data_IF_410047378920
#
_entry.id   IF_410047378920
#
_cell.length_a   1.000
_cell.length_b   1.000
_cell.length_c   1.000
_cell.angle_alpha   90.00
_cell.angle_beta   90.00
_cell.angle_gamma   90.00
#
_symmetry.space_group_name_H-M   'P 1'
#
loop_
_entity.id
_entity.type
_entity.pdbx_description
1 polymer ?
#
# COMPACT_ATOMS: atom_id res chain seq x y z
N UNK A 1 -9.93 -14.99 23.87
CA UNK A 1 -11.11 -15.21 23.45
C UNK A 1 -10.57 -14.72 21.62
N UNK A 2 -10.16 -15.75 20.94
CA UNK A 2 -9.92 -15.46 19.57
C UNK A 2 -10.87 -15.15 18.72
N UNK A 3 -11.10 -13.40 18.44
CA UNK A 3 -11.74 -13.41 17.44
C UNK A 3 -12.16 -14.37 16.29
N UNK A 4 -13.69 -14.79 16.03
CA UNK A 4 -13.86 -15.13 14.38
C UNK A 4 -13.81 -14.25 13.51
N UNK A 5 -12.30 -14.18 13.02
CA UNK A 5 -12.45 -12.71 11.74
C UNK A 5 -13.02 -13.93 10.77
N UNK A 6 -12.88 -14.94 10.27
CA UNK A 6 -13.31 -15.90 9.12
C UNK A 6 -14.64 -15.70 8.97
N UNK A 7 -15.43 -15.86 9.90
CA UNK A 7 -16.78 -16.23 10.15
C UNK A 7 -17.63 -14.40 9.50
N UNK A 8 -16.90 -13.54 10.12
CA UNK A 8 -17.30 -11.97 10.23
C UNK A 8 -16.94 -11.46 9.19
N UNK A 9 -15.77 -11.88 8.07
CA UNK A 9 -15.50 -11.70 6.83
C UNK A 9 -16.46 -12.11 6.04
N UNK A 10 -16.93 -13.63 6.10
CA UNK A 10 -17.96 -14.40 5.63
C UNK A 10 -19.69 -13.78 5.23
N UNK A 11 -19.82 -13.10 6.63
CA UNK A 11 -21.42 -12.45 6.91
C UNK A 11 -20.98 -10.76 5.97
N UNK A 12 -19.72 -10.56 6.45
CA UNK A 12 -19.90 -9.22 5.86
C UNK A 12 -19.78 -9.68 4.29
N UNK A 13 -19.06 -10.54 3.64
CA UNK A 13 -19.12 -10.39 1.91
C UNK A 13 -20.50 -10.44 1.72
N UNK A 14 -21.40 -12.11 2.22
CA UNK A 14 -22.63 -12.16 2.04
C UNK A 14 -23.41 -10.54 1.88
N UNK A 15 -23.49 -9.81 2.77
CA UNK A 15 -24.22 -8.29 2.91
C UNK A 15 -24.32 -8.00 1.47
N UNK A 16 -22.68 -7.82 1.42
CA UNK A 16 -22.18 -6.75 0.24
C UNK A 16 -22.90 -7.66 -1.23
N UNK A 17 -22.65 -8.64 -1.49
CA UNK A 17 -23.18 -9.58 -2.26
C UNK A 17 -24.97 -9.00 -2.56
N UNK A 18 -25.49 -9.34 -1.22
CA UNK A 18 -27.20 -9.24 -1.27
C UNK A 18 -27.49 -7.42 -1.52
N UNK A 19 -26.57 -6.84 -1.30
CA UNK A 19 -26.84 -4.82 -1.95
C UNK A 19 -26.55 -4.81 -3.38
N UNK A 20 -25.24 -5.46 -4.02
CA UNK A 20 -25.10 -5.70 -5.08
C UNK A 20 -26.11 -6.19 -6.09
N UNK A 21 -26.88 -7.38 -5.55
CA UNK A 21 -27.56 -8.23 -6.38
C UNK A 21 -29.30 -7.43 -6.14
N UNK A 22 -29.41 -6.31 -5.12
CA UNK A 22 -30.86 -5.78 -4.36
C UNK A 22 -31.28 -4.78 -5.85
N UNK A 23 -30.50 -4.54 -6.65
CA UNK A 23 -30.56 -3.59 -8.01
C UNK A 23 -31.26 -1.94 -7.07
N UNK A 24 -31.78 -1.87 -5.57
CA UNK A 24 -32.19 -0.72 -5.19
C UNK A 24 -31.38 0.50 -5.20
N UNK A 25 -31.63 1.29 -6.12
CA UNK A 25 -31.31 2.64 -6.46
C UNK A 25 -30.99 3.44 -5.21
N UNK A 26 -31.62 2.82 -4.14
CA UNK A 26 -31.66 3.38 -2.61
C UNK A 26 -30.10 3.55 -1.63
N UNK A 27 -29.91 2.18 -1.89
CA UNK A 27 -28.54 1.95 -1.16
C UNK A 27 -27.73 2.86 -1.36
N UNK A 28 -26.93 3.47 -0.32
CA UNK A 28 -25.99 4.90 -0.33
C UNK A 28 -24.63 4.50 -1.27
N UNK A 29 -24.21 4.87 -1.67
CA UNK A 29 -22.75 4.42 -2.61
C UNK A 29 -22.05 4.41 -1.07
N UNK A 30 -22.12 5.26 0.01
CA UNK A 30 -21.36 5.63 1.28
C UNK A 30 -21.86 4.27 2.30
N UNK A 31 -22.87 4.25 2.36
CA UNK A 31 -23.37 2.32 2.92
C UNK A 31 -22.29 1.34 2.23
N UNK A 32 -22.24 1.18 0.58
CA UNK A 32 -21.49 -0.01 0.34
C UNK A 32 -19.51 0.44 0.55
N UNK A 33 -19.36 1.74 0.63
CA UNK A 33 -18.17 2.14 0.62
C UNK A 33 -17.78 1.61 1.94
N UNK A 34 -18.29 2.11 3.13
CA UNK A 34 -18.35 1.60 4.70
C UNK A 34 -18.44 0.34 4.92
N UNK A 35 -19.26 -0.75 3.80
CA UNK A 35 -19.00 -2.11 3.82
C UNK A 35 -18.03 -2.81 3.62
N UNK A 36 -17.29 -2.38 2.60
CA UNK A 36 -16.07 -2.34 1.69
C UNK A 36 -14.58 -2.30 2.72
N UNK A 37 -14.71 -1.13 3.16
CA UNK A 37 -13.78 -0.61 4.40
C UNK A 37 -13.75 -1.89 5.33
N UNK A 38 -15.02 -2.08 5.69
CA UNK A 38 -14.87 -2.82 6.68
C UNK A 38 -14.16 -4.44 6.12
N UNK A 39 -14.78 -5.00 5.25
CA UNK A 39 -14.53 -5.98 4.74
C UNK A 39 -13.04 -5.90 4.44
N UNK A 40 -12.25 -4.90 3.98
CA UNK A 40 -10.64 -4.86 3.81
C UNK A 40 -10.16 -5.44 5.10
N UNK A 41 -10.76 -4.57 6.21
CA UNK A 41 -9.99 -4.38 7.52
C UNK A 41 -10.25 -5.24 8.50
N UNK A 42 -11.04 -6.23 8.06
CA UNK A 42 -11.35 -7.74 8.63
C UNK A 42 -10.01 -8.83 8.03
N UNK A 43 -10.47 -8.70 6.68
CA UNK A 43 -9.22 -9.66 5.78
C UNK A 43 -7.85 -9.16 6.02
N UNK A 44 -7.39 -7.53 6.63
CA UNK A 44 -6.05 -7.28 7.28
C UNK A 44 -6.04 -7.96 8.33
N UNK A 45 -6.95 -8.07 9.76
CA UNK A 45 -7.01 -8.55 10.73
C UNK A 45 -6.28 -10.33 10.96
N UNK A 46 -7.29 -10.88 9.93
CA UNK A 46 -7.06 -12.45 9.51
C UNK A 46 -6.24 -12.66 9.31
N UNK A 47 -5.47 -12.34 8.01
CA UNK A 47 -3.82 -12.39 7.78
C UNK A 47 -2.76 -11.73 8.48
N UNK A 48 -3.18 -10.61 9.50
CA UNK A 48 -2.08 -10.65 10.55
C UNK A 48 -2.16 -11.74 11.71
N UNK A 49 -3.26 -12.23 11.63
CA UNK A 49 -3.07 -13.43 12.61
C UNK A 49 -2.47 -14.68 12.16
N UNK A 50 -2.56 -14.76 10.95
CA UNK A 50 -2.06 -15.82 10.42
C UNK A 50 -0.56 -15.85 10.02
N UNK A 51 0.28 -14.51 10.37
CA UNK A 51 1.47 -13.96 9.92
C UNK A 51 1.56 -14.26 8.40
N UNK A 52 0.46 -14.07 8.02
CA UNK A 52 0.85 -13.67 6.71
C UNK A 52 1.10 -12.23 5.35
N UNK A 53 1.79 -12.17 4.78
CA UNK A 53 1.94 -10.91 4.22
C UNK A 53 0.66 -10.34 4.14
N UNK A 54 0.74 -8.88 4.75
CA UNK A 54 -0.72 -8.44 4.65
C UNK A 54 -0.05 -6.38 3.81
N UNK A 55 -1.29 -5.85 3.36
CA UNK A 55 -0.75 -4.73 2.95
C UNK A 55 -1.66 -3.76 4.27
N UNK A 56 -0.98 -3.25 4.78
CA UNK A 56 -1.75 -1.92 5.65
C UNK A 56 -1.13 -0.39 4.77
N UNK A 57 -2.31 -0.02 5.12
CA UNK A 57 -2.32 1.72 4.58
C UNK A 57 -1.45 2.48 5.37
N UNK A 58 -0.74 3.42 5.20
CA UNK A 58 -0.25 4.07 5.91
C UNK A 58 -0.96 5.93 5.38
N UNK A 59 -0.83 6.81 6.89
CA UNK A 59 -0.84 8.26 6.50
C UNK A 59 0.38 8.43 5.75
N UNK A 60 -0.28 9.09 4.49
CA UNK A 60 0.68 10.27 3.59
C UNK A 60 0.35 11.59 3.61
N UNK A 61 0.92 12.90 3.53
CA UNK A 61 0.87 13.84 3.07
C UNK A 61 2.22 14.43 2.51
N UNK A 62 2.06 15.25 1.59
CA UNK A 62 0.99 15.37 0.78
C UNK A 62 0.40 14.68 0.02
N UNK A 63 -0.62 14.33 -0.35
CA UNK A 63 -1.28 13.12 -1.14
C UNK A 63 -1.29 13.45 -2.61
N UNK A 64 -0.77 12.77 -3.52
CA UNK A 64 -0.72 13.11 -4.74
C UNK A 64 -1.70 13.08 -5.59
N UNK A 65 -1.91 14.06 -6.77
CA UNK A 65 -2.87 14.45 -7.51
C UNK A 65 -3.17 13.00 -8.12
N UNK A 66 -4.54 12.75 -8.26
CA UNK A 66 -4.95 11.77 -9.16
C UNK A 66 -5.05 11.58 -10.43
N UNK A 67 -5.34 13.16 -11.59
CA UNK A 67 -5.11 13.54 -12.62
C UNK A 67 -3.72 13.23 -13.27
N UNK A 68 -3.00 13.61 -12.22
CA UNK A 68 -1.77 14.04 -13.16
C UNK A 68 -0.54 13.85 -12.19
N UNK A 69 -0.24 12.79 -11.34
CA UNK A 69 0.40 12.66 -10.62
C UNK A 69 2.05 12.79 -10.81
N UNK A 70 2.05 12.13 -12.25
CA UNK A 70 3.73 12.08 -13.13
C UNK A 70 5.30 11.93 -12.25
N UNK A 71 4.80 10.61 -11.37
CA UNK A 71 5.86 10.17 -10.31
C UNK A 71 7.45 9.83 -11.57
N UNK A 72 7.78 10.09 -10.41
CA UNK A 72 9.56 9.86 -11.44
C UNK A 72 10.49 9.52 -9.83
N UNK A 73 11.35 8.69 -10.09
CA UNK A 73 12.34 8.30 -9.23
C UNK A 73 13.87 8.42 -9.77
N UNK A 74 14.41 8.83 -8.81
CA UNK A 74 15.94 9.24 -8.59
C UNK A 74 16.61 8.48 -7.22
N UNK A 75 17.84 7.98 -7.55
CA UNK A 75 18.48 6.83 -6.59
C UNK A 75 19.95 7.89 -6.55
N UNK A 76 20.54 8.15 -5.09
CA UNK A 76 21.75 8.64 -5.16
C UNK A 76 22.07 7.91 -4.01
N UNK A 77 23.43 7.29 -4.41
CA UNK A 77 23.78 6.20 -2.84
C UNK A 77 22.62 5.87 -2.26
N UNK A 78 22.94 5.71 -0.90
CA UNK A 78 21.68 4.62 -0.10
C UNK A 78 20.19 5.73 -0.14
N UNK A 79 19.93 6.43 -0.64
CA UNK A 79 18.75 7.46 -0.46
C UNK A 79 17.82 7.37 -1.84
N UNK A 80 17.06 7.07 -1.89
CA UNK A 80 15.73 7.04 -3.16
C UNK A 80 14.97 7.95 -2.69
N UNK A 81 14.79 8.59 -4.24
CA UNK A 81 13.61 10.15 -4.31
C UNK A 81 12.73 9.54 -5.26
N UNK A 82 11.17 9.94 -4.36
CA UNK A 82 10.33 10.09 -5.28
C UNK A 82 9.52 11.06 -5.35
N UNK A 83 9.68 12.13 -6.48
CA UNK A 83 8.97 12.71 -6.72
C UNK A 83 7.59 12.69 -7.40
N UNK A 84 6.34 13.62 -7.25
CA UNK A 84 5.25 13.06 -8.06
C UNK A 84 4.86 15.07 -7.09
N UNK A 85 3.62 15.13 -8.60
CA UNK A 85 2.28 16.28 -8.26
C UNK A 85 1.81 16.02 -7.26
N UNK A 86 1.65 17.12 -6.24
CA UNK A 86 1.10 16.51 -5.17
C UNK A 86 -0.55 17.28 -5.15
N UNK A 87 -1.75 16.91 -4.76
CA UNK A 87 -2.59 17.64 -4.39
C UNK A 87 -2.43 19.15 -3.89
N UNK A 88 -3.11 19.98 -4.55
CA UNK A 88 -3.30 21.29 -4.00
C UNK A 88 -4.28 21.32 -2.99
N UNK A 89 -4.32 21.72 -1.92
CA UNK A 89 -5.71 22.21 -1.57
C UNK A 89 -5.94 23.49 -1.88
N UNK A 90 -5.17 24.75 -2.45
CA UNK A 90 -5.84 26.09 -2.53
C UNK A 90 -6.01 26.06 -3.93
N UNK A 91 -6.93 26.83 -4.29
CA UNK A 91 -7.35 27.08 -5.41
C UNK A 91 -6.61 27.69 -6.30
N UNK A 92 -5.27 28.39 -6.06
CA UNK A 92 -4.12 28.30 -6.87
C UNK A 92 -3.51 27.72 -7.74
N UNK A 93 -3.60 27.41 -8.88
CA UNK A 93 -3.56 26.53 -10.04
C UNK A 93 -1.85 26.54 -10.25
N UNK A 94 -1.04 26.17 -9.05
CA UNK A 94 0.28 26.04 -9.14
C UNK A 94 0.50 23.98 -8.95
N UNK A 95 0.93 23.78 -9.51
CA UNK A 95 1.07 21.90 -9.14
C UNK A 95 2.66 22.19 -8.09
N UNK A 96 2.23 21.53 -6.90
CA UNK A 96 3.11 21.38 -6.21
C UNK A 96 3.75 20.21 -6.44
N UNK A 97 4.96 20.35 -6.41
CA UNK A 97 5.70 18.92 -6.60
C UNK A 97 6.30 18.54 -4.99
N UNK A 98 6.01 17.42 -4.31
CA UNK A 98 6.59 16.64 -2.97
C UNK A 98 7.68 15.88 -3.56
N UNK A 99 8.45 15.34 -2.27
CA UNK A 99 9.42 14.72 -2.65
C UNK A 99 9.12 13.88 -1.62
N UNK A 100 9.12 12.77 -1.76
CA UNK A 100 9.43 11.14 -0.98
C UNK A 100 11.08 10.94 -0.72
N UNK A 101 11.55 11.02 0.61
CA UNK A 101 12.75 10.69 0.36
C UNK A 101 12.64 9.11 1.14
N UNK A 102 13.21 7.93 0.92
CA UNK A 102 13.49 7.21 0.94
C UNK A 102 15.00 6.90 1.86
N UNK A 103 15.25 6.61 3.00
CA UNK A 103 16.64 6.87 3.57
C UNK A 103 17.57 5.23 3.94
N UNK A 104 18.53 4.60 3.18
CA UNK A 104 19.21 3.54 3.59
C UNK A 104 18.05 2.85 2.70
N UNK A 105 18.07 2.87 1.46
CA UNK A 105 16.82 1.97 0.62
C UNK A 105 18.21 0.53 0.20
N UNK A 106 17.60 -0.10 -0.02
CA UNK A 106 18.15 -1.52 -0.66
C UNK A 106 17.43 -1.61 -2.10
N UNK A 107 16.47 -1.88 -2.38
CA UNK A 107 15.97 -2.31 -3.57
C UNK A 107 14.62 -1.01 -4.03
N UNK A 108 14.21 -1.06 -4.89
CA UNK A 108 12.90 -0.62 -5.31
C UNK A 108 12.88 -1.37 -6.88
N UNK A 109 11.18 -1.14 -6.78
CA UNK A 109 10.46 -1.41 -8.45
C UNK A 109 9.80 -0.31 -8.78
N UNK A 110 9.24 0.05 -9.84
CA UNK A 110 9.15 1.20 -10.67
C UNK A 110 8.10 0.51 -11.92
N UNK A 111 7.00 0.76 -11.85
CA UNK A 111 6.01 0.08 -13.11
C UNK A 111 5.01 0.96 -13.71
N UNK A 112 4.52 0.42 -14.91
CA UNK A 112 3.48 0.94 -15.19
C UNK A 112 2.31 -0.07 -14.68
N UNK A 113 1.58 0.30 -14.36
CA UNK A 113 0.08 -0.26 -13.97
C UNK A 113 -1.20 0.55 -13.75
N UNK A 114 -1.75 0.18 -14.50
CA UNK A 114 -3.32 0.96 -14.32
C UNK A 114 -4.06 0.41 -12.91
N UNK A 115 -4.64 1.42 -12.35
CA UNK A 115 -5.16 1.34 -10.98
C UNK A 115 -6.32 0.73 -10.93
N UNK A 116 -7.23 1.16 -11.97
CA UNK A 116 -8.30 0.12 -12.82
C UNK A 116 -8.24 -1.10 -12.30
N UNK A 117 -6.87 -1.63 -12.64
CA UNK A 117 -7.29 -2.97 -12.79
C UNK A 117 -6.50 -3.66 -11.53
N UNK A 118 -6.57 -2.82 -10.26
CA UNK A 118 -6.08 -2.94 -8.75
C UNK A 118 -6.83 -4.60 -8.31
N UNK A 119 -8.05 -4.86 -9.10
CA UNK A 119 -8.53 -5.98 -8.87
C UNK A 119 -7.97 -7.47 -8.96
N UNK A 120 -7.07 -7.22 -10.02
CA UNK A 120 -6.43 -8.21 -10.51
C UNK A 120 -4.78 -8.74 -9.87
N UNK A 121 -4.68 -7.08 -9.05
CA UNK A 121 -3.61 -7.29 -8.42
C UNK A 121 -3.03 -8.27 -7.05
N UNK A 122 -2.21 -9.37 -7.27
CA UNK A 122 -1.68 -10.40 -5.90
C UNK A 122 -1.86 -9.87 -4.81
N UNK A 123 -2.03 -8.48 -4.30
CA UNK A 123 -2.01 -8.18 -2.98
C UNK A 123 -3.41 -7.25 -2.39
N UNK A 124 -4.20 -7.63 -3.91
CA UNK A 124 -5.86 -7.12 -3.67
C UNK A 124 -6.51 -7.50 -2.37
N UNK A 125 -6.09 -8.83 -2.42
CA UNK A 125 -6.84 -10.13 -1.58
C UNK A 125 -6.17 -9.65 -0.12
N UNK A 126 -4.92 -9.01 -0.02
CA UNK A 126 -4.15 -8.81 1.13
C UNK A 126 -4.28 -7.42 1.62
N UNK A 127 -5.61 -6.85 1.06
CA UNK A 127 -5.77 -5.54 1.41
C UNK A 127 -5.45 -3.76 0.77
N UNK A 128 -4.45 -4.52 -0.41
CA UNK A 128 -3.93 -3.09 -1.28
C UNK A 128 -5.22 -2.54 -2.03
N UNK A 129 -5.18 -1.27 -1.45
CA UNK A 129 -5.87 -0.26 -1.84
C UNK A 129 -5.67 0.82 -2.94
N UNK A 130 -6.22 1.38 -4.20
CA UNK A 130 -6.08 2.29 -5.10
C UNK A 130 -5.68 3.53 -4.62
N UNK A 131 -4.55 4.51 -5.22
CA UNK A 131 -4.58 5.93 -4.69
C UNK A 131 -4.11 6.33 -3.44
N UNK A 132 -3.67 5.14 -3.29
CA UNK A 132 -3.11 4.77 -1.45
C UNK A 132 -1.66 4.71 -1.32
N UNK A 133 -1.09 4.76 -0.33
CA UNK A 133 0.51 4.70 0.58
C UNK A 133 0.45 3.53 1.38
N UNK A 134 1.23 1.96 1.34
CA UNK A 134 0.98 1.73 2.52
C UNK A 134 2.28 1.08 3.15
N UNK A 135 2.27 0.30 3.91
CA UNK A 135 3.36 -1.04 4.07
C UNK A 135 2.70 -1.75 4.29
N UNK A 136 4.15 -3.15 3.83
CA UNK A 136 3.16 -4.87 3.61
C UNK A 136 4.43 -4.95 4.85
N UNK A 137 3.08 -5.67 5.51
CA UNK A 137 3.65 -6.55 6.94
C UNK A 137 3.90 -7.61 6.56
N UNK A 138 4.61 -8.45 7.23
CA UNK A 138 5.35 -9.92 7.12
C UNK A 138 6.02 -9.84 5.47
N UNK A 139 6.85 -8.99 4.84
CA UNK A 139 6.83 -8.89 3.53
C UNK A 139 8.04 -10.19 3.14
N UNK A 140 7.27 -11.10 2.03
CA UNK A 140 8.01 -12.13 1.58
C UNK A 140 9.38 -11.52 1.18
N UNK A 141 9.46 -10.19 0.49
CA UNK A 141 10.66 -9.44 -0.41
C UNK A 141 11.58 -9.18 0.45
N UNK A 142 10.88 -8.33 1.82
CA UNK A 142 12.41 -8.43 2.74
C UNK A 142 13.13 -9.37 3.18
N UNK A 143 12.09 -10.88 3.18
CA UNK A 143 13.03 -11.83 3.18
C UNK A 143 13.66 -12.71 2.49
N UNK A 144 13.46 -12.66 0.78
CA UNK A 144 13.99 -13.13 0.03
C UNK A 144 15.62 -11.97 -0.28
N UNK A 145 15.28 -10.83 0.18
CA UNK A 145 16.22 -9.73 0.36
C UNK A 145 17.56 -9.89 1.19
N UNK A 146 17.11 -10.57 2.14
CA UNK A 146 17.76 -11.10 3.29
C UNK A 146 18.16 -12.03 3.09
N UNK A 147 17.76 -13.29 2.68
CA UNK A 147 18.25 -14.29 2.30
C UNK A 147 19.32 -14.50 1.28
N UNK A 148 19.43 -13.61 -0.06
CA UNK A 148 20.20 -13.10 -0.72
C UNK A 148 21.21 -12.76 -0.09
N UNK A 149 21.52 -11.58 0.67
CA UNK A 149 22.54 -10.92 1.31
C UNK A 149 23.05 -11.26 2.70
N UNK A 150 22.69 -12.93 2.64
CA UNK A 150 23.57 -14.01 3.71
C UNK A 150 25.17 -13.61 3.17
N UNK A 151 25.98 -12.73 4.26
CA UNK A 151 27.31 -13.28 3.69
C UNK A 151 28.07 -13.43 5.59
N UNK A 152 27.97 -14.91 5.27
CA UNK A 152 28.77 -15.05 6.50
C UNK A 152 30.42 -15.04 6.73
N UNK A 153 30.82 -14.87 7.82
CA UNK A 153 29.97 -14.92 9.06
C UNK A 153 29.82 -13.10 9.67
N UNK A 154 29.68 -12.42 8.75
CA UNK A 154 28.97 -11.29 8.94
C UNK A 154 27.61 -11.10 8.89
N UNK A 155 27.33 -11.72 9.12
CA UNK A 155 25.51 -11.75 9.05
C UNK A 155 24.76 -11.28 9.92
N UNK A 156 23.87 -9.72 10.08
CA UNK A 156 23.40 -9.35 10.75
C UNK A 156 22.02 -9.41 10.56
N UNK A 157 21.63 -10.23 11.16
CA UNK A 157 19.77 -10.74 11.10
C UNK A 157 19.21 -9.46 11.70
N UNK A 158 19.11 -8.78 12.76
CA UNK A 158 18.92 -7.62 13.45
C UNK A 158 19.02 -6.10 12.47
N UNK A 159 20.09 -5.99 11.49
CA UNK A 159 19.95 -4.98 10.73
C UNK A 159 18.76 -5.17 9.58
N UNK A 160 17.98 -5.97 9.21
CA UNK A 160 17.10 -6.19 8.49
C UNK A 160 15.53 -6.32 8.86
N UNK A 161 15.37 -6.22 10.64
CA UNK A 161 13.99 -5.48 11.07
C UNK A 161 13.75 -4.32 11.13
N UNK A 162 14.80 -3.66 10.95
CA UNK A 162 14.79 -1.79 10.41
C UNK A 162 14.13 -1.67 8.98
N UNK A 163 14.30 -3.21 8.07
CA UNK A 163 13.81 -2.41 6.34
C UNK A 163 12.01 -2.29 6.70
N UNK A 164 11.15 -1.65 5.79
CA UNK A 164 10.12 -1.52 5.63
C UNK A 164 9.66 -1.95 4.18
N UNK A 165 8.89 -2.64 4.10
CA UNK A 165 8.68 -2.43 2.47
C UNK A 165 7.25 -2.03 2.05
N UNK A 166 7.49 -0.34 1.60
CA UNK A 166 6.80 0.74 0.97
C UNK A 166 6.08 0.31 -0.14
N UNK A 167 4.83 0.58 -0.72
CA UNK A 167 3.95 0.23 -1.95
C UNK A 167 2.94 1.47 -1.96
N UNK A 168 3.44 2.24 -2.91
CA UNK A 168 2.18 3.25 -3.19
C UNK A 168 1.46 3.26 -4.28
N UNK A 169 0.27 3.16 -4.97
CA UNK A 169 -0.01 3.21 -5.58
C UNK A 169 -0.70 4.59 -6.48
N UNK A 170 -0.20 4.94 -7.55
CA UNK A 170 -0.34 6.17 -8.20
C UNK A 170 -1.16 5.19 -9.23
N UNK A 171 -2.34 6.32 -10.16
CA UNK A 171 -3.24 6.19 -11.15
C UNK A 171 -2.72 5.19 -12.41
N UNK A 172 -1.06 5.48 -12.62
CA UNK A 172 -1.13 4.35 -13.81
C UNK A 172 0.69 4.37 -13.82
N UNK A 173 0.67 3.85 -12.19
CA UNK A 173 2.16 3.03 -11.58
C UNK A 173 2.28 2.82 -10.45
N UNK A 174 3.08 1.83 -10.43
CA UNK A 174 3.26 1.20 -9.39
C UNK A 174 4.44 1.59 -8.63
N UNK A 175 4.88 1.52 -6.91
CA UNK A 175 6.08 2.24 -6.73
C UNK A 175 6.09 1.32 -5.27
N UNK A 176 7.04 0.76 -5.11
CA UNK A 176 7.65 -0.49 -3.99
C UNK A 176 9.15 -0.30 -4.04
N UNK A 177 9.09 -0.03 -2.40
CA UNK A 177 10.76 0.04 -2.33
C UNK A 177 11.17 -0.81 -0.65
N UNK A 178 12.31 -1.12 -0.57
CA UNK A 178 13.16 -1.60 0.91
C UNK A 178 13.75 -0.69 1.29
N UNK A 179 12.81 -0.23 2.51
CA UNK A 179 14.12 0.80 3.16
C UNK A 179 13.80 1.06 4.37
N UNK A 180 14.56 1.60 5.43
CA UNK A 180 14.56 1.90 6.78
C UNK A 180 13.85 2.85 7.25
N UNK A 181 13.52 3.92 6.32
CA UNK A 181 13.12 5.22 6.94
C UNK A 181 12.29 6.15 5.64
N UNK A 182 11.17 6.40 5.86
CA UNK A 182 11.06 7.82 4.86
C UNK A 182 10.61 9.02 5.28
N UNK A 183 10.98 10.77 4.94
CA UNK A 183 10.78 11.68 4.89
C UNK A 183 9.98 12.38 3.08
N UNK A 184 8.62 12.87 3.67
CA UNK A 184 7.53 13.65 2.46
C UNK A 184 7.80 15.57 2.99
N UNK A 185 8.29 15.80 1.79
CA UNK A 185 8.68 17.52 2.17
C UNK A 185 7.73 18.05 0.76
#
# INVERSE_FOLDING_TARGET
MTTDYVGKLEQLEQRLRSMLSSHKRGDSLDAMAKLFAQIQQTRRQLLLERGEETVMPIAWSPLWDICTPTPQVLSSGRRLFLLYHAHCISDEACPVVAVAEFKDYECYRFSGFNSEMIENHPYRDRGLEAYAAHIVINSLWIRREQGINVVPPLHDDCSWDMYRHYFLTFPDNLFECLAKDHEVK
#
